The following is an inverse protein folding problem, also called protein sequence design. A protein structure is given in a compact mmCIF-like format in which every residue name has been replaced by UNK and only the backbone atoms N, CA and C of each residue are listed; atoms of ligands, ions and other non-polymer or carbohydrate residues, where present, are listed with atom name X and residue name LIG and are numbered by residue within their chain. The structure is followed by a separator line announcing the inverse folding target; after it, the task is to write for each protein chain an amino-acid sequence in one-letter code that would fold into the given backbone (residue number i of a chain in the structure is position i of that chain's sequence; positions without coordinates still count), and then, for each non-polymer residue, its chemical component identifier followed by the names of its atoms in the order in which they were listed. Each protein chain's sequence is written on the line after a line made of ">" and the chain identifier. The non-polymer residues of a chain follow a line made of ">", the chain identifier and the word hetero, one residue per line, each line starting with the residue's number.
data_IF_951251960049
#
_entry.id   IF_951251960049
#
_cell.length_a   1.000
_cell.length_b   1.000
_cell.length_c   1.000
_cell.angle_alpha   90.00
_cell.angle_beta   90.00
_cell.angle_gamma   90.00
#
_symmetry.space_group_name_H-M   'P 1'
#
loop_
_entity.id
_entity.type
_entity.pdbx_description
1 polymer ?
#
# COMPACT_ATOMS: atom_id res chain seq x y z
N UNK A 1 16.14 -4.76 22.96
CA UNK A 1 15.49 -3.48 22.85
C UNK A 1 16.18 -2.82 21.42
N UNK A 2 15.76 -3.05 20.71
CA UNK A 2 16.70 -2.68 19.49
C UNK A 2 15.84 -1.25 19.10
N UNK A 3 16.52 0.02 19.70
CA UNK A 3 16.65 1.17 19.56
C UNK A 3 16.57 1.51 18.21
N UNK A 4 16.08 1.67 17.16
CA UNK A 4 15.89 2.54 16.04
C UNK A 4 16.71 3.66 16.86
N UNK A 5 18.21 4.08 16.50
CA UNK A 5 18.73 5.05 16.97
C UNK A 5 17.50 6.15 17.04
N UNK A 6 17.24 6.73 18.26
CA UNK A 6 16.35 7.87 18.15
C UNK A 6 16.52 9.04 17.03
N UNK A 7 17.36 9.26 16.96
CA UNK A 7 18.43 9.73 15.88
C UNK A 7 17.47 9.68 14.56
N UNK A 8 17.40 8.57 13.74
CA UNK A 8 17.03 8.28 12.30
C UNK A 8 15.72 8.65 12.56
N UNK A 9 14.93 7.96 13.16
CA UNK A 9 13.34 8.33 13.79
C UNK A 9 12.85 9.24 13.86
N UNK A 10 13.72 10.93 14.38
CA UNK A 10 13.58 11.85 14.89
C UNK A 10 13.97 12.91 13.58
N UNK A 11 15.31 12.34 12.47
CA UNK A 11 15.64 12.89 11.44
C UNK A 11 14.38 12.73 10.16
N UNK A 12 13.80 11.44 9.93
CA UNK A 12 12.60 11.56 9.14
C UNK A 12 11.17 11.77 9.40
N UNK A 13 10.78 12.24 10.57
CA UNK A 13 9.88 13.01 11.32
C UNK A 13 10.27 14.42 11.12
N UNK A 14 11.00 15.14 10.97
CA UNK A 14 11.61 16.24 11.11
C UNK A 14 11.34 16.45 9.26
N UNK A 15 12.10 15.71 8.81
CA UNK A 15 11.71 15.57 7.47
C UNK A 15 10.45 15.41 6.66
N UNK A 16 9.87 14.66 7.05
CA UNK A 16 8.28 14.67 7.20
C UNK A 16 7.45 15.63 7.59
N UNK A 17 7.77 16.42 8.24
CA UNK A 17 7.43 18.14 9.07
C UNK A 17 7.89 18.96 8.22
N UNK A 18 8.91 19.20 7.73
CA UNK A 18 9.60 19.97 6.83
C UNK A 18 8.89 19.77 5.62
N UNK A 19 8.62 19.01 5.01
CA UNK A 19 8.31 18.61 3.75
C UNK A 19 6.73 19.14 3.61
N UNK A 20 6.13 18.78 4.51
CA UNK A 20 4.51 18.91 5.44
C UNK A 20 4.47 20.57 5.39
N UNK A 21 5.38 21.31 6.18
CA UNK A 21 5.43 22.58 6.91
C UNK A 21 6.06 23.79 5.16
N UNK A 22 6.57 23.56 4.38
CA UNK A 22 6.82 23.48 3.28
C UNK A 22 6.16 23.65 1.99
N UNK A 23 5.12 22.56 2.16
CA UNK A 23 3.93 22.74 1.34
C UNK A 23 2.46 22.49 1.85
N UNK A 24 2.74 23.58 3.41
CA UNK A 24 1.45 23.59 3.97
C UNK A 24 0.41 24.94 3.29
N UNK A 25 0.41 25.55 2.38
CA UNK A 25 -0.51 26.13 1.47
C UNK A 25 -1.40 24.67 0.48
N UNK A 26 -0.96 23.38 0.00
CA UNK A 26 -1.39 22.15 -0.27
C UNK A 26 -2.80 22.13 1.08
N UNK A 27 -2.23 22.21 2.09
CA UNK A 27 -3.13 21.94 3.24
C UNK A 27 -4.84 22.27 3.24
N UNK A 28 -4.25 23.52 2.61
CA UNK A 28 -5.64 24.74 2.81
C UNK A 28 -6.38 24.60 1.30
N UNK A 29 -6.51 23.62 0.84
CA UNK A 29 -6.82 22.81 -0.16
C UNK A 29 -8.36 22.27 0.01
N UNK A 30 -9.83 22.45 -0.67
CA UNK A 30 -10.90 22.25 -0.15
C UNK A 30 -11.35 20.72 -0.01
N UNK A 31 -11.43 20.09 0.76
CA UNK A 31 -11.43 18.40 1.45
C UNK A 31 -11.91 17.56 0.09
N UNK A 32 -12.69 18.17 -0.78
CA UNK A 32 -13.24 17.17 -1.61
C UNK A 32 -12.04 17.28 -3.25
N UNK A 33 -11.16 18.10 -3.31
CA UNK A 33 -10.07 18.06 -3.98
C UNK A 33 -8.92 17.02 -3.71
N UNK A 34 -8.42 16.89 -2.24
CA UNK A 34 -7.98 16.84 -1.61
C UNK A 34 -7.12 15.39 -0.82
N UNK A 35 -8.41 14.55 -0.90
CA UNK A 35 -8.33 13.21 -0.68
C UNK A 35 -7.65 12.16 -1.35
N UNK A 36 -6.34 12.00 -1.30
CA UNK A 36 -5.21 11.19 -1.92
C UNK A 36 -4.38 12.14 -3.38
N UNK A 37 -4.86 12.96 -3.61
CA UNK A 37 -4.57 13.95 -4.96
C UNK A 37 -4.35 13.43 -6.04
N UNK A 38 -2.74 12.99 -6.94
CA UNK A 38 -2.42 12.53 -7.93
C UNK A 38 -2.00 11.12 -7.30
N UNK A 39 -1.99 10.86 -6.44
CA UNK A 39 -1.32 9.58 -5.91
C UNK A 39 -3.07 8.76 -5.40
N UNK A 40 -3.70 8.96 -5.69
CA UNK A 40 -5.16 8.46 -5.42
C UNK A 40 -4.59 6.63 -6.06
N UNK A 41 -4.01 6.66 -7.12
CA UNK A 41 -3.30 5.22 -7.67
C UNK A 41 -3.20 4.58 -6.79
N UNK A 42 -2.25 4.76 -5.26
CA UNK A 42 -1.71 3.94 -4.36
C UNK A 42 -2.70 3.07 -3.39
N UNK A 43 -4.05 3.68 -3.68
CA UNK A 43 -4.48 3.12 -2.73
C UNK A 43 -5.52 1.66 -3.55
N UNK A 44 -4.98 1.12 -4.72
CA UNK A 44 -5.00 -0.13 -4.96
C UNK A 44 -4.38 -1.02 -4.70
N UNK A 45 -3.10 -0.11 -4.62
CA UNK A 45 -1.50 -1.05 -4.00
C UNK A 45 -2.16 -1.79 -2.28
N UNK A 46 -2.79 -0.87 -1.96
CA UNK A 46 -2.74 -1.37 -0.16
C UNK A 46 -3.52 -2.77 -0.12
N UNK A 47 -4.02 -3.30 -1.43
CA UNK A 47 -4.39 -4.36 -1.48
C UNK A 47 -3.58 -5.41 -1.02
N UNK A 48 -2.14 -5.32 -1.22
CA UNK A 48 -0.79 -5.76 -0.79
C UNK A 48 -0.66 -6.18 -0.05
N UNK A 49 -0.94 -5.09 1.55
CA UNK A 49 -0.77 -5.06 2.87
C UNK A 49 -1.67 -6.13 3.47
N UNK A 50 -2.82 -6.27 2.48
CA UNK A 50 -4.21 -7.26 3.12
C UNK A 50 -3.53 -8.53 2.69
N UNK A 51 -3.28 -8.55 1.24
CA UNK A 51 -3.07 -10.20 0.96
C UNK A 51 -1.80 -10.86 1.28
N UNK A 52 -0.72 -9.98 1.74
CA UNK A 52 0.34 -10.50 2.67
C UNK A 52 0.17 -10.91 4.25
N UNK A 53 -0.61 -9.63 4.66
CA UNK A 53 -1.30 -10.23 6.42
C UNK A 53 -1.75 -11.95 5.91
N UNK A 54 -3.19 -12.04 5.30
CA UNK A 54 -4.31 -13.12 4.93
C UNK A 54 -2.83 -14.09 4.83
N UNK A 55 -2.42 -14.18 4.10
CA UNK A 55 -1.69 -14.96 3.54
C UNK A 55 -0.74 -15.90 4.20
N UNK A 56 0.37 -14.80 5.54
CA UNK A 56 1.26 -15.40 6.07
C UNK A 56 0.47 -16.08 7.42
N UNK A 57 -0.74 -15.28 7.47
CA UNK A 57 -1.54 -15.90 8.55
C UNK A 57 -1.90 -16.92 8.53
N UNK A 58 -2.72 -17.32 7.16
CA UNK A 58 -2.87 -18.73 6.90
C UNK A 58 -2.01 -19.68 6.82
N UNK A 59 -1.31 -19.45 6.65
CA UNK A 59 0.46 -20.42 6.99
C UNK A 59 0.78 -20.65 7.99
N UNK A 60 1.35 -19.28 8.64
CA UNK A 60 1.49 -19.96 10.00
C UNK A 60 1.22 -18.42 10.97
N UNK A 61 0.17 -18.13 11.63
CA UNK A 61 -0.17 -16.81 12.34
C UNK A 61 0.63 -16.75 13.15
N UNK A 62 1.71 -17.28 14.11
CA UNK A 62 2.49 -17.06 15.02
C UNK A 62 3.80 -16.21 14.33
N UNK A 63 4.34 -16.50 13.38
CA UNK A 63 4.97 -15.46 12.48
C UNK A 63 4.56 -13.83 12.19
N UNK A 64 3.42 -13.53 11.91
CA UNK A 64 3.06 -11.87 11.77
C UNK A 64 2.30 -11.72 13.20
N UNK A 65 1.13 -12.37 13.35
CA UNK A 65 0.57 -12.34 14.78
C UNK A 65 0.31 -13.07 15.86
N UNK A 66 1.40 -13.17 16.60
CA UNK A 66 1.17 -14.00 18.02
C UNK A 66 0.25 -14.26 18.58
N UNK A 67 0.25 -15.43 19.23
CA UNK A 67 -1.47 -15.41 20.12
C UNK A 67 -1.62 -14.79 21.08
N UNK A 68 -0.34 -14.72 22.08
CA UNK A 68 -0.15 -13.41 22.71
C UNK A 68 -1.09 -12.07 22.45
N UNK A 69 -0.98 -11.54 21.53
CA UNK A 69 -1.60 -10.39 21.12
C UNK A 69 -3.37 -10.61 21.01
N UNK A 70 -4.06 -11.76 20.92
CA UNK A 70 -5.58 -11.80 21.34
C UNK A 70 -5.86 -11.88 22.63
N UNK A 71 -4.95 -11.41 23.16
CA UNK A 71 -4.88 -11.00 25.07
C UNK A 71 -5.55 -9.21 24.94
N UNK A 72 -4.82 -9.14 24.05
CA UNK A 72 -5.18 -7.19 23.76
C UNK A 72 -5.67 -6.51 22.58
N UNK A 73 -6.14 -7.74 21.73
CA UNK A 73 -6.77 -7.33 20.49
C UNK A 73 -7.28 -8.35 20.07
N UNK A 74 -8.97 -8.32 20.00
CA UNK A 74 -9.84 -9.48 20.17
C UNK A 74 -10.00 -9.94 18.58
N UNK A 75 -10.55 -11.13 18.13
CA UNK A 75 -10.45 -11.36 16.48
C UNK A 75 -10.90 -10.56 15.65
N UNK A 76 -12.08 -9.77 16.35
CA UNK A 76 -12.79 -8.78 15.35
C UNK A 76 -12.28 -7.54 15.09
N UNK A 77 -11.34 -7.03 16.27
CA UNK A 77 -10.68 -5.85 15.84
C UNK A 77 -9.68 -5.99 14.86
N UNK A 78 -9.03 -7.34 15.07
CA UNK A 78 -7.85 -8.00 14.33
C UNK A 78 -8.21 -7.97 12.22
N UNK A 79 -9.93 -8.24 12.85
CA UNK A 79 -10.59 -8.33 11.02
C UNK A 79 -11.01 -7.01 11.00
N UNK A 80 -11.13 -5.95 11.88
CA UNK A 80 -11.65 -4.70 11.52
C UNK A 80 -10.11 -4.35 11.31
N UNK A 81 -8.98 -4.18 11.60
CA UNK A 81 -7.95 -3.39 11.08
C UNK A 81 -7.31 -4.41 9.86
N UNK A 82 -7.08 -5.69 9.31
CA UNK A 82 -6.54 -5.91 8.15
C UNK A 82 -7.53 -6.61 6.93
N UNK A 83 -8.90 -6.68 7.20
CA UNK A 83 -10.04 -7.08 6.41
C UNK A 83 -10.51 -5.85 5.75
N UNK A 84 -11.11 -4.73 6.63
CA UNK A 84 -12.08 -3.71 6.72
C UNK A 84 -11.59 -2.47 5.51
N UNK A 85 -10.02 -2.55 5.48
CA UNK A 85 -9.43 -1.39 4.12
C UNK A 85 -9.80 -2.27 2.45
N UNK A 86 -10.12 -3.49 2.44
CA UNK A 86 -11.00 -3.98 1.37
C UNK A 86 -11.80 -3.64 0.76
N UNK A 87 -13.14 -3.75 1.73
CA UNK A 87 -14.10 -2.73 1.02
C UNK A 87 -14.10 -1.28 0.91
N UNK A 88 -13.25 -1.27 2.02
CA UNK A 88 -13.04 0.76 1.50
C UNK A 88 -12.07 1.22 0.24
N UNK A 89 -11.28 0.49 -0.08
CA UNK A 89 -10.51 0.30 -1.36
C UNK A 89 -11.39 0.08 -2.57
N UNK A 90 -12.36 -0.68 -2.45
CA UNK A 90 -13.39 -1.23 -3.49
C UNK A 90 -14.40 -0.19 -3.62
N UNK A 91 -14.87 0.22 -2.97
CA UNK A 91 -16.12 1.60 -2.82
C UNK A 91 -15.24 2.77 -3.20
N UNK A 92 -13.54 3.07 -3.24
CA UNK A 92 -13.13 4.02 -3.28
C UNK A 92 -12.87 4.35 -4.91
N UNK A 93 -12.47 3.21 -5.16
CA UNK A 93 -12.52 2.85 -6.73
C UNK A 93 -13.80 2.52 -7.69
N UNK A 94 -14.92 2.35 -7.07
CA UNK A 94 -15.71 2.47 -8.01
C UNK A 94 -16.78 3.82 -7.69
N UNK A 95 -15.90 4.82 -7.17
CA UNK A 95 -16.17 6.06 -6.42
C UNK A 95 -15.87 7.19 -6.81
N UNK A 96 -14.52 6.80 -6.85
CA UNK A 96 -13.19 8.16 -7.37
C UNK A 96 -12.64 7.73 -8.75
N UNK A 97 -12.19 8.40 -9.78
CA UNK A 97 -11.62 7.87 -11.16
C UNK A 97 -10.00 8.27 -10.76
N UNK A 98 -9.44 7.37 -11.10
CA UNK A 98 -8.15 7.69 -10.52
C UNK A 98 -7.36 7.89 -11.88
N UNK A 99 -6.29 8.65 -11.91
CA UNK A 99 -5.41 9.25 -12.85
C UNK A 99 -3.85 8.30 -12.67
N UNK A 100 -3.76 7.36 -13.28
CA UNK A 100 -2.62 6.67 -13.34
C UNK A 100 -1.62 7.27 -14.21
N UNK A 101 -0.47 7.44 -13.46
CA UNK A 101 0.74 7.66 -14.17
C UNK A 101 0.81 6.87 -15.57
N UNK A 102 1.60 7.07 -16.24
CA UNK A 102 2.31 6.50 -17.77
C UNK A 102 2.96 4.89 -16.80
N UNK A 103 2.73 3.92 -17.40
CA UNK A 103 3.05 2.13 -17.37
C UNK A 103 4.48 1.98 -16.83
N UNK A 104 5.25 2.50 -17.45
CA UNK A 104 6.90 2.51 -17.44
C UNK A 104 7.65 3.93 -15.90
N UNK A 105 6.78 4.70 -15.67
CA UNK A 105 7.06 5.76 -14.46
C UNK A 105 6.31 4.87 -13.16
N UNK A 106 5.04 4.29 -13.61
CA UNK A 106 4.61 3.81 -12.17
C UNK A 106 5.34 2.62 -11.74
N UNK A 107 5.60 1.60 -12.84
CA UNK A 107 6.47 0.58 -12.38
C UNK A 107 7.73 0.92 -11.82
N UNK A 108 8.47 2.03 -12.78
CA UNK A 108 9.81 2.26 -12.44
C UNK A 108 9.88 2.58 -10.73
N UNK A 109 8.99 3.57 -10.29
CA UNK A 109 8.37 4.29 -8.99
C UNK A 109 8.27 3.78 -7.75
N UNK A 110 7.05 2.02 -8.17
CA UNK A 110 7.33 0.99 -7.21
C UNK A 110 8.05 0.31 -7.10
N UNK A 111 9.31 -0.18 -8.47
CA UNK A 111 10.31 -1.29 -7.99
C UNK A 111 11.93 0.12 -7.25
N UNK A 112 11.72 0.96 -7.72
CA UNK A 112 12.59 1.94 -7.01
C UNK A 112 12.88 2.15 -5.59
N UNK A 113 11.44 2.01 -5.09
CA UNK A 113 10.52 2.01 -3.64
C UNK A 113 11.08 1.08 -3.13
N UNK A 114 10.28 -0.47 -3.62
CA UNK A 114 10.45 -1.43 -2.95
C UNK A 114 11.90 -1.62 -2.57
N UNK A 115 12.76 -1.83 -3.77
CA UNK A 115 14.24 -1.66 -3.85
C UNK A 115 15.07 -0.74 -2.14
N UNK A 116 14.38 0.57 -2.59
CA UNK A 116 14.69 1.45 -1.32
C UNK A 116 14.43 0.99 -0.11
N UNK A 117 13.04 0.53 0.03
CA UNK A 117 12.63 -0.45 1.56
C UNK A 117 13.31 -1.52 1.49
N UNK A 118 14.03 -2.56 0.64
CA UNK A 118 14.34 -3.86 0.98
C UNK A 118 15.60 -3.15 1.57
N UNK A 119 16.37 -2.35 0.93
CA UNK A 119 17.93 -2.43 1.34
C UNK A 119 17.58 -1.52 2.83
N UNK A 120 16.65 -0.71 2.81
CA UNK A 120 16.35 0.00 4.49
C UNK A 120 16.56 -1.49 5.53
N UNK A 121 15.25 -2.38 4.79
CA UNK A 121 15.40 -3.35 5.93
C UNK A 121 16.59 -3.78 6.29
N UNK A 122 16.96 -4.34 5.08
CA UNK A 122 18.14 -4.88 5.83
C UNK A 122 19.70 -4.53 6.20
N UNK A 123 19.82 -2.72 5.76
CA UNK A 123 20.16 -2.24 6.81
C UNK A 123 19.92 -1.98 8.49
N UNK A 124 18.89 -2.05 8.57
CA UNK A 124 18.18 -2.09 10.41
C UNK A 124 18.67 -3.32 10.79
N UNK A 125 18.42 -5.04 9.86
CA UNK A 125 19.31 -5.96 10.05
C UNK A 125 20.51 -5.50 10.50
N UNK A 126 21.15 -5.32 9.77
CA UNK A 126 22.47 -5.04 9.70
C UNK A 126 23.18 -4.22 10.94
N UNK A 127 22.48 -3.28 11.66
CA UNK A 127 23.14 -2.53 12.48
C UNK A 127 22.58 -3.20 13.70
N UNK A 128 20.98 -3.90 13.77
CA UNK A 128 20.57 -4.26 14.86
C UNK A 128 20.83 -5.63 15.46
N UNK A 129 20.91 -6.05 14.44
CA UNK A 129 20.72 -7.91 14.17
C UNK A 129 19.56 -8.60 14.43
N UNK A 130 18.19 -7.85 13.78
CA UNK A 130 17.28 -7.99 14.29
C UNK A 130 16.71 -7.64 12.84
N UNK A 131 15.25 -8.43 12.61
CA UNK A 131 14.65 -7.91 11.49
C UNK A 131 13.75 -7.52 11.71
N UNK A 132 12.93 -6.49 10.95
CA UNK A 132 12.02 -5.44 11.11
C UNK A 132 10.99 -6.25 11.47
N UNK A 133 10.64 -7.34 10.23
CA UNK A 133 9.62 -8.04 10.51
C UNK A 133 10.12 -9.47 11.22
N UNK A 134 9.30 -10.03 12.43
CA UNK A 134 9.96 -11.00 12.57
C UNK A 134 9.97 -12.78 12.23
N UNK A 135 9.12 -12.80 10.84
CA UNK A 135 9.04 -13.90 10.04
C UNK A 135 10.40 -14.16 9.33
N UNK A 136 10.81 -12.85 9.15
CA UNK A 136 12.04 -12.70 7.90
C UNK A 136 13.59 -13.56 9.22
N UNK A 137 13.45 -13.65 10.59
CA UNK A 137 14.18 -14.25 11.13
C UNK A 137 14.13 -15.69 10.83
N UNK A 138 12.88 -16.40 10.79
CA UNK A 138 12.65 -17.57 11.30
C UNK A 138 12.30 -18.32 9.58
N UNK A 139 12.78 -17.46 8.20
CA UNK A 139 12.74 -18.00 7.28
C UNK A 139 14.13 -18.06 6.47
N UNK A 140 14.87 -19.05 5.67
CA UNK A 140 16.44 -19.09 5.63
C UNK A 140 16.62 -17.86 4.50
N UNK A 141 18.09 -17.52 4.10
CA UNK A 141 18.17 -17.05 3.27
C UNK A 141 17.84 -16.42 2.01
N UNK A 142 17.57 -18.12 1.36
CA UNK A 142 17.31 -18.34 -0.30
C UNK A 142 15.72 -17.61 -0.07
N UNK A 143 14.77 -18.02 0.79
CA UNK A 143 13.25 -18.01 0.96
C UNK A 143 13.44 -15.92 0.81
N UNK A 144 14.42 -15.00 2.04
CA UNK A 144 14.10 -14.16 2.07
C UNK A 144 14.61 -12.98 0.96
N UNK A 145 15.44 -13.84 -0.09
CA UNK A 145 15.27 -13.19 -1.50
C UNK A 145 14.00 -13.60 -2.32
N UNK A 146 13.88 -14.89 -2.26
CA UNK A 146 12.45 -14.88 -2.84
C UNK A 146 11.34 -14.36 -2.41
N UNK A 147 11.19 -14.02 -1.06
CA UNK A 147 10.19 -13.08 -0.48
C UNK A 147 10.44 -11.59 -1.44
N UNK A 148 11.04 -11.22 -0.92
CA UNK A 148 11.25 -9.98 -1.23
C UNK A 148 11.44 -9.35 -2.77
N UNK A 149 11.95 -10.68 -3.74
CA UNK A 149 11.55 -10.36 -4.94
C UNK A 149 9.98 -10.70 -5.74
N UNK A 150 9.87 -11.95 -4.84
CA UNK A 150 8.02 -11.93 -5.11
C UNK A 150 6.71 -10.93 -4.67
N UNK A 151 7.37 -10.35 -3.72
CA UNK A 151 6.76 -8.93 -3.12
C UNK A 151 6.35 -7.78 -3.57
N UNK A 152 7.79 -7.56 -4.61
CA UNK A 152 8.48 -6.27 -5.77
C UNK A 152 7.93 -6.85 -7.02
N UNK A 153 7.60 -8.40 -7.60
CA UNK A 153 6.29 -8.32 -8.73
C UNK A 153 4.91 -8.29 -8.20
N UNK A 154 4.52 -8.65 -7.10
CA UNK A 154 3.09 -8.65 -6.89
C UNK A 154 2.67 -6.92 -6.51
N UNK A 155 3.28 -5.78 -5.84
CA UNK A 155 3.03 -4.96 -6.21
C UNK A 155 2.97 -4.25 -7.46
N UNK A 156 4.04 -4.43 -8.48
CA UNK A 156 3.87 -4.50 -9.61
C UNK A 156 3.11 -4.93 -10.88
N UNK A 157 2.42 -6.36 -10.09
CA UNK A 157 1.03 -6.49 -10.82
C UNK A 157 -0.24 -6.17 -10.01
N UNK A 158 -0.25 -5.61 -8.68
CA UNK A 158 -1.14 -4.92 -8.44
C UNK A 158 -1.26 -3.42 -8.64
N UNK A 159 -0.85 -2.86 -9.22
CA UNK A 159 -0.86 -1.63 -10.15
C UNK A 159 -1.27 -1.92 -11.59
N UNK A 160 -0.53 -2.96 -12.01
CA UNK A 160 -1.23 -2.88 -13.25
C UNK A 160 -2.80 -3.06 -12.83
N UNK A 161 -3.22 -4.46 -12.39
CA UNK A 161 -4.24 -4.87 -12.33
C UNK A 161 -5.79 -3.49 -11.82
N UNK A 162 -5.09 -2.48 -10.84
CA UNK A 162 -5.49 -1.11 -10.49
C UNK A 162 -5.92 -0.47 -11.75
N UNK A 163 -4.69 -0.37 -12.28
CA UNK A 163 -4.91 0.54 -13.84
C UNK A 163 -5.97 0.01 -14.95
N UNK A 164 -5.73 -1.10 -14.55
CA UNK A 164 -6.89 -1.97 -15.90
C UNK A 164 -8.42 -2.07 -14.98
N UNK A 165 -8.45 -2.15 -13.63
CA UNK A 165 -9.55 -1.78 -13.25
C UNK A 165 -10.44 -0.54 -13.19
N UNK A 166 -9.39 0.37 -12.92
CA UNK A 166 -9.79 1.78 -13.12
C UNK A 166 -10.38 2.02 -14.16
N UNK A 167 -9.43 1.52 -15.52
CA UNK A 167 -9.70 2.05 -16.91
C UNK A 167 -11.19 1.77 -17.39
N UNK A 168 -11.63 0.38 -16.91
CA UNK A 168 -12.78 -0.85 -17.00
C UNK A 168 -13.81 -0.23 -16.77
N UNK A 169 -14.03 0.43 -14.86
CA UNK A 169 -15.20 0.53 -14.71
C UNK A 169 -15.27 2.08 -15.59
N UNK A 170 -14.35 3.06 -15.18
CA UNK A 170 -14.87 4.24 -16.22
C UNK A 170 -14.95 4.71 -17.14
N UNK A 171 -14.36 3.85 -18.32
CA UNK A 171 -14.72 3.92 -19.69
C UNK A 171 -16.38 3.00 -19.50
N UNK A 172 -16.15 2.28 -19.06
CA UNK A 172 -17.71 1.83 -19.15
C UNK A 172 -18.74 2.57 -18.71
N UNK A 173 -18.80 3.91 -17.48
CA UNK A 173 -19.42 4.60 -17.18
C UNK A 173 -19.96 5.73 -18.17
N UNK A 174 -18.58 6.68 -18.94
CA UNK A 174 -18.90 7.09 -20.14
C UNK A 174 -19.50 6.75 -21.40
N UNK A 175 -19.27 5.61 -21.48
CA UNK A 175 -20.35 4.58 -22.81
C UNK A 175 -21.60 4.48 -22.48
N UNK A 176 -21.94 4.62 -21.17
CA UNK A 176 -23.66 4.36 -20.64
C UNK A 176 -24.12 5.50 -20.61
N UNK A 177 -23.29 7.26 -20.15
CA UNK A 177 -23.61 8.46 -20.69
C UNK A 177 -23.99 8.63 -21.88
N UNK A 178 -23.05 8.96 -23.12
CA UNK A 178 -23.03 8.63 -23.98
C UNK A 178 -24.31 8.22 -24.89
N UNK A 179 -24.59 6.93 -24.43
CA UNK A 179 -25.50 6.00 -25.34
C UNK A 179 -27.09 6.63 -24.28
N UNK A 180 -27.03 7.11 -23.38
CA UNK A 180 -28.52 7.79 -22.75
C UNK A 180 -28.59 9.64 -23.10
N UNK A 181 -27.38 10.24 -23.59
CA UNK A 181 -27.35 11.13 -24.30
C UNK A 181 -27.99 11.54 -25.81
N UNK A 182 -27.44 10.04 -27.13
CA UNK A 182 -27.92 9.80 -27.80
C UNK A 182 -29.46 10.26 -27.82
N UNK A 183 -30.08 11.27 -28.75
CA UNK A 183 -31.26 11.27 -29.05
C UNK A 183 -32.12 10.19 -29.40
N UNK A 184 -33.08 9.48 -29.41
CA UNK A 184 -34.07 8.66 -29.66
C UNK A 184 -34.52 9.14 -31.14
N UNK A 185 -33.85 8.82 -32.22
CA UNK A 185 -34.95 8.77 -33.32
C UNK A 185 -36.05 8.13 -33.25
N UNK A 186 -37.14 9.27 -33.34
CA UNK A 186 -38.25 9.12 -33.41
C UNK A 186 -38.97 9.30 -34.79
#
# INVERSE_FOLDING_TARGET
>A
MALVPCQVLRVAILLSYCSILCNYKAIEMPSHQTYGGSWKFLTFIDLFVVAVFWTIYAYDREMIYPRLLDNFIPGWLNHGMHTTVLPFILIEMRTSHHQYPSRSSGLAAICTFSVGYILWVCWIHHVTGMWVYPFLEHIGSGARIIFFGSTTILMNFLYLLGEVLNSYIWDTQRSIEEEKEKPKLE
#
